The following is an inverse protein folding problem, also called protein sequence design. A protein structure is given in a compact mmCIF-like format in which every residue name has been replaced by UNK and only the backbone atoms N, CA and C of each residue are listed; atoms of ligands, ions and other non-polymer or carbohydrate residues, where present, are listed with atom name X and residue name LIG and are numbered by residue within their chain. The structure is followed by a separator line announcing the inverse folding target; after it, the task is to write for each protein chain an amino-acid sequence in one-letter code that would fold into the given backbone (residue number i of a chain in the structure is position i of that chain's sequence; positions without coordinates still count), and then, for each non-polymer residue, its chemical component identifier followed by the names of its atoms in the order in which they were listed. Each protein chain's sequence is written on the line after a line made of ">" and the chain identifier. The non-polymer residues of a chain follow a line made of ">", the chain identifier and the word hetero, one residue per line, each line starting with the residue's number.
data_IF_667308748286
#
_entry.id   IF_667308748286
#
_cell.length_a   1.000
_cell.length_b   1.000
_cell.length_c   1.000
_cell.angle_alpha   90.00
_cell.angle_beta   90.00
_cell.angle_gamma   90.00
#
_symmetry.space_group_name_H-M   'P 1'
#
loop_
_entity.id
_entity.type
_entity.pdbx_description
1 polymer ?
#
# COMPACT_ATOMS: atom_id res chain seq x y z
N UNK A 1 -15.74 -15.00 -50.78
CA UNK A 1 -14.47 -14.19 -50.12
C UNK A 1 -14.29 -14.06 -48.88
N UNK A 2 -13.81 -15.33 -48.13
CA UNK A 2 -13.93 -15.37 -46.29
C UNK A 2 -12.80 -16.22 -45.78
N UNK A 3 -12.16 -16.37 -46.96
CA UNK A 3 -11.06 -17.77 -46.28
C UNK A 3 -9.71 -17.00 -45.64
N UNK A 4 -9.50 -15.23 -46.17
CA UNK A 4 -8.36 -15.18 -46.14
C UNK A 4 -7.96 -14.33 -44.03
N UNK A 5 -9.09 -14.38 -43.95
CA UNK A 5 -9.12 -13.71 -42.61
C UNK A 5 -8.69 -14.21 -41.45
N UNK A 6 -8.93 -15.67 -41.38
CA UNK A 6 -8.74 -16.93 -41.01
C UNK A 6 -7.07 -17.15 -40.20
N UNK A 7 -6.56 -16.94 -41.36
CA UNK A 7 -4.70 -17.01 -41.32
C UNK A 7 -4.11 -16.18 -41.00
N UNK A 8 -4.84 -14.78 -40.43
CA UNK A 8 -4.03 -13.94 -39.98
C UNK A 8 -3.72 -14.13 -38.15
N UNK A 9 -4.79 -14.54 -37.66
CA UNK A 9 -5.25 -14.90 -36.05
C UNK A 9 -4.46 -15.76 -35.52
N UNK A 10 -4.08 -16.76 -36.49
CA UNK A 10 -3.11 -17.65 -35.81
C UNK A 10 -1.34 -17.37 -35.58
N UNK A 11 -1.08 -16.05 -36.60
CA UNK A 11 0.26 -15.55 -36.56
C UNK A 11 0.86 -14.60 -35.82
N UNK A 12 -0.48 -14.17 -34.80
CA UNK A 12 -0.35 -13.16 -33.73
C UNK A 12 -0.04 -13.80 -32.34
N UNK A 13 -0.52 -15.40 -31.99
CA UNK A 13 -0.43 -15.70 -30.73
C UNK A 13 1.15 -15.49 -30.38
N UNK A 14 1.82 -16.68 -30.99
CA UNK A 14 3.04 -16.79 -30.55
C UNK A 14 3.91 -15.60 -30.18
N UNK A 15 3.56 -13.90 -30.59
CA UNK A 15 4.42 -13.09 -30.12
C UNK A 15 3.95 -12.01 -29.01
N UNK A 16 2.57 -11.94 -28.86
CA UNK A 16 1.75 -12.08 -27.33
C UNK A 16 2.18 -12.58 -26.49
N UNK A 17 2.55 -14.17 -26.48
CA UNK A 17 2.95 -14.98 -25.60
C UNK A 17 4.43 -14.87 -25.42
N UNK A 18 5.23 -14.42 -26.21
CA UNK A 18 6.82 -13.84 -25.96
C UNK A 18 7.01 -13.49 -25.08
N UNK A 19 5.71 -11.42 -24.89
CA UNK A 19 5.80 -10.60 -24.36
C UNK A 19 5.18 -10.56 -23.05
N UNK A 20 4.37 -12.03 -22.64
CA UNK A 20 3.84 -12.26 -21.55
C UNK A 20 4.67 -13.17 -21.01
N UNK A 21 5.43 -13.84 -21.03
CA UNK A 21 6.59 -15.09 -20.63
C UNK A 21 7.61 -14.74 -20.13
N UNK A 22 8.09 -13.56 -19.85
CA UNK A 22 9.19 -13.40 -18.80
C UNK A 22 8.67 -12.68 -17.32
N UNK A 23 8.27 -13.91 -16.94
CA UNK A 23 7.89 -13.34 -15.28
C UNK A 23 8.96 -13.71 -14.36
N UNK A 24 10.04 -11.92 -14.62
CA UNK A 24 10.82 -11.76 -13.89
C UNK A 24 10.41 -12.06 -12.69
N UNK A 25 11.26 -13.31 -11.92
CA UNK A 25 11.11 -13.86 -10.62
C UNK A 25 11.92 -12.77 -9.86
N UNK A 26 11.64 -11.60 -9.50
CA UNK A 26 11.96 -10.54 -8.57
C UNK A 26 12.35 -10.75 -7.32
N UNK A 27 13.34 -11.98 -6.95
CA UNK A 27 13.78 -12.27 -5.67
C UNK A 27 14.46 -11.25 -5.24
N UNK A 28 14.30 -10.80 -4.22
CA UNK A 28 14.86 -9.84 -3.13
C UNK A 28 15.95 -10.82 -2.88
N UNK A 29 17.38 -10.25 -2.70
CA UNK A 29 18.37 -10.72 -2.20
C UNK A 29 18.02 -10.72 -0.60
N UNK A 30 18.84 -11.51 0.19
CA UNK A 30 19.45 -11.78 1.63
C UNK A 30 19.15 -10.67 2.29
N UNK A 31 18.57 -9.88 3.27
CA UNK A 31 18.48 -8.41 3.84
C UNK A 31 19.95 -7.85 4.15
N UNK A 32 20.57 -7.20 4.37
CA UNK A 32 21.58 -6.75 4.91
C UNK A 32 21.52 -6.44 6.60
N UNK A 33 20.40 -6.26 6.74
CA UNK A 33 20.23 -5.77 8.17
C UNK A 33 19.17 -6.19 8.58
N UNK A 34 18.72 -7.41 9.81
CA UNK A 34 17.73 -7.99 10.12
C UNK A 34 17.37 -6.71 11.11
N UNK A 35 15.92 -6.39 10.97
CA UNK A 35 15.00 -5.62 11.50
C UNK A 35 14.36 -6.30 12.46
N UNK A 36 14.60 -6.34 13.94
CA UNK A 36 14.08 -7.33 14.98
C UNK A 36 12.62 -6.43 15.42
N UNK A 37 11.91 -7.69 16.45
CA UNK A 37 10.73 -7.37 16.19
C UNK A 37 9.97 -6.26 17.27
N UNK A 38 11.30 -5.79 18.12
CA UNK A 38 11.20 -4.63 18.47
C UNK A 38 11.43 -3.50 17.61
N UNK A 39 12.37 -3.52 16.43
CA UNK A 39 12.30 -2.01 15.65
C UNK A 39 11.01 -1.87 15.02
N UNK A 40 10.08 -3.29 14.73
CA UNK A 40 9.02 -3.12 14.13
C UNK A 40 7.96 -2.99 14.17
N UNK A 41 8.24 -2.99 15.94
CA UNK A 41 6.68 -2.93 16.70
C UNK A 41 7.14 -1.38 16.98
N UNK A 42 8.55 -0.62 17.31
CA UNK A 42 8.24 0.76 17.72
C UNK A 42 8.17 1.40 16.56
N UNK A 43 8.69 0.95 14.81
CA UNK A 43 7.99 1.86 13.85
C UNK A 43 6.70 2.03 13.63
N UNK A 44 6.14 0.71 13.98
CA UNK A 44 4.80 0.54 13.92
C UNK A 44 3.88 1.82 14.84
N UNK A 45 4.20 1.69 15.74
CA UNK A 45 3.58 2.39 17.32
C UNK A 45 4.32 3.77 16.73
N UNK A 46 5.34 4.41 16.44
CA UNK A 46 5.38 5.83 15.81
C UNK A 46 4.29 6.62 14.55
N UNK A 47 4.10 5.61 13.59
CA UNK A 47 3.25 5.55 12.27
C UNK A 47 1.72 5.76 12.82
N UNK A 48 1.47 4.75 13.75
CA UNK A 48 0.62 5.19 14.38
C UNK A 48 -0.15 6.23 15.43
N UNK A 49 1.02 6.44 16.16
CA UNK A 49 0.66 7.47 17.27
C UNK A 49 1.25 9.22 16.35
N UNK A 50 1.89 9.14 15.09
CA UNK A 50 1.69 10.49 14.28
C UNK A 50 0.46 10.55 14.19
N UNK A 51 -0.38 9.57 13.04
CA UNK A 51 -1.36 10.08 12.10
C UNK A 51 -2.65 9.85 13.57
N UNK A 52 -2.51 9.60 14.81
CA UNK A 52 -3.53 9.75 15.54
C UNK A 52 -3.71 10.87 16.47
N UNK A 53 -2.31 11.11 16.88
CA UNK A 53 -2.19 12.13 17.88
C UNK A 53 -3.10 13.74 17.27
N UNK A 54 -2.65 14.25 15.85
CA UNK A 54 -3.84 15.73 15.82
C UNK A 54 -4.96 15.04 16.10
N UNK A 55 -5.71 14.40 15.86
CA UNK A 55 -7.32 13.89 15.97
C UNK A 55 -7.42 13.54 17.03
N UNK A 56 -7.16 12.84 18.22
CA UNK A 56 -7.02 13.15 19.38
C UNK A 56 -6.91 14.47 20.15
N UNK A 57 -6.15 15.42 19.62
CA UNK A 57 -5.71 16.56 19.92
C UNK A 57 -7.13 17.39 19.89
N UNK A 58 -7.33 17.27 19.04
CA UNK A 58 -8.72 18.70 18.26
C UNK A 58 -10.08 17.52 18.79
N UNK A 59 -9.94 16.34 19.29
CA UNK A 59 -10.79 15.44 20.16
C UNK A 59 -11.44 16.30 21.48
N UNK A 60 -10.04 16.41 21.93
CA UNK A 60 -9.81 16.28 23.84
C UNK A 60 -10.34 18.24 23.64
N UNK A 61 -10.16 19.27 22.46
CA UNK A 61 -10.27 20.56 22.90
C UNK A 61 -11.78 20.82 21.79
N UNK A 62 -12.32 19.86 21.64
CA UNK A 62 -13.31 20.41 21.18
C UNK A 62 -14.51 20.95 22.59
N UNK A 63 -14.36 20.89 23.63
CA UNK A 63 -15.16 21.38 24.53
C UNK A 63 -14.91 23.31 24.83
N UNK A 64 -13.77 23.29 24.15
CA UNK A 64 -12.73 24.53 24.14
C UNK A 64 -14.01 25.36 23.20
N UNK A 65 -13.67 24.81 21.33
CA UNK A 65 -14.51 25.15 20.67
C UNK A 65 -16.00 25.40 20.68
N UNK A 66 -16.31 24.90 21.42
CA UNK A 66 -17.90 25.08 21.51
C UNK A 66 -18.39 25.64 22.63
N UNK A 67 -17.43 26.86 23.14
CA UNK A 67 -17.48 27.04 24.36
C UNK A 67 -18.00 26.38 25.86
N UNK A 68 -18.28 25.08 25.96
CA UNK A 68 -18.91 24.16 26.49
C UNK A 68 -18.13 24.16 27.87
N UNK A 69 -18.02 25.02 28.36
CA UNK A 69 -17.06 24.72 29.68
C UNK A 69 -17.52 24.05 30.51
N UNK A 70 -17.48 22.27 30.76
CA UNK A 70 -17.78 21.88 31.97
C UNK A 70 -16.79 21.64 33.20
N UNK A 71 -17.25 22.73 33.90
CA UNK A 71 -16.51 22.79 35.18
C UNK A 71 -16.36 21.63 35.89
N UNK A 72 -15.07 20.81 35.72
CA UNK A 72 -15.45 19.80 36.33
C UNK A 72 -14.49 19.81 37.90
N UNK A 73 -15.66 20.17 39.09
CA UNK A 73 -15.09 19.97 40.78
C UNK A 73 -14.17 19.02 40.84
#
# INVERSE_FOLDING_TARGET
>A
MFGVVRKGACLMNPAIRAVSLQKATIVSGPPRYRVSFAEKAALGFVMCAVSCAPGLWILAHIQDYRGIRVTKE
#
